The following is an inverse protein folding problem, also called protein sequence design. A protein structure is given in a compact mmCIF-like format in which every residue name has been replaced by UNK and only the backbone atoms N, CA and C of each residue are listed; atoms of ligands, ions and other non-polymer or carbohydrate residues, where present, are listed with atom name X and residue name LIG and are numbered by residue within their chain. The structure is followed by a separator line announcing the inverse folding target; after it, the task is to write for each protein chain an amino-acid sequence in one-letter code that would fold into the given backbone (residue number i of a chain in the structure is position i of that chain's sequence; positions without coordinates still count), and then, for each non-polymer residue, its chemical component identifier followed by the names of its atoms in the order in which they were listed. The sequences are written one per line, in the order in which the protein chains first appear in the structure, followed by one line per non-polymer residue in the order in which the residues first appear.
data_IF_566185334280
#
_entry.id   IF_566185334280
#
_cell.length_a   1.000
_cell.length_b   1.000
_cell.length_c   1.000
_cell.angle_alpha   90.00
_cell.angle_beta   90.00
_cell.angle_gamma   90.00
#
_symmetry.space_group_name_H-M   'P 1'
#
loop_
_entity.id
_entity.type
_entity.pdbx_description
1 polymer ?
#
# COMPACT_ATOMS: atom_id res chain seq x y z
N UNK A 1 0.21 1.53 -2.59
CA UNK A 1 0.06 0.39 -2.40
C UNK A 1 0.43 0.96 -0.68
N UNK A 2 0.16 0.74 0.52
CA UNK A 2 0.54 0.58 1.71
C UNK A 2 1.45 -0.77 1.98
N UNK A 3 0.97 -1.57 1.73
CA UNK A 3 1.47 -3.18 1.88
C UNK A 3 1.75 -3.73 0.55
N UNK A 4 3.11 -2.80 0.36
CA UNK A 4 3.43 -3.84 -0.91
C UNK A 4 4.43 -5.23 -0.90
N UNK A 5 5.15 -5.05 -0.08
CA UNK A 5 5.78 -6.44 0.61
C UNK A 5 5.16 -7.37 1.11
N UNK A 6 3.89 -7.56 1.79
CA UNK A 6 2.87 -8.41 2.10
C UNK A 6 2.12 -9.02 0.90
N UNK A 7 1.33 -7.54 0.35
CA UNK A 7 0.33 -8.03 -0.95
C UNK A 7 1.66 -8.70 -1.67
N UNK A 8 3.07 -8.92 -2.01
CA UNK A 8 3.44 -9.65 -3.25
C UNK A 8 3.34 -11.24 -2.49
N UNK A 9 4.00 -11.28 -1.55
CA UNK A 9 3.62 -12.77 -0.94
C UNK A 9 2.86 -13.62 -0.52
N UNK A 10 1.52 -12.78 -0.87
CA UNK A 10 0.07 -13.65 -0.63
C UNK A 10 -0.73 -13.01 -1.79
N UNK A 11 0.49 -12.68 -3.01
CA UNK A 11 -0.56 -12.39 -4.28
C UNK A 11 -1.23 -13.82 -5.01
N UNK A 12 -2.51 -13.83 -5.57
CA UNK A 12 -2.79 -14.54 -6.28
C UNK A 12 -2.31 -14.53 -7.86
N UNK A 13 -1.25 -13.97 -8.38
CA UNK A 13 -0.85 -13.60 -9.93
C UNK A 13 -1.63 -13.66 -10.59
N UNK A 14 -2.93 -13.31 -10.76
CA UNK A 14 -3.82 -13.23 -11.94
C UNK A 14 -3.63 -12.09 -12.59
N UNK A 15 -2.80 -11.07 -12.92
CA UNK A 15 -2.31 -10.18 -13.71
C UNK A 15 -1.13 -11.33 -14.73
N UNK A 16 -0.39 -11.83 -14.23
CA UNK A 16 0.17 -13.26 -14.72
C UNK A 16 -0.82 -13.99 -15.53
N UNK A 17 -1.64 -14.92 -15.00
CA UNK A 17 -2.60 -15.81 -15.90
C UNK A 17 -3.20 -14.55 -17.27
N UNK A 18 -3.56 -13.20 -16.87
CA UNK A 18 -4.02 -12.59 -17.74
C UNK A 18 -2.74 -11.98 -18.79
N UNK A 19 -2.02 -11.97 -18.70
CA UNK A 19 -0.64 -11.24 -19.38
C UNK A 19 -0.63 -11.66 -21.01
N UNK A 20 -0.73 -10.65 -21.82
CA UNK A 20 -0.83 -10.90 -23.48
C UNK A 20 0.68 -11.74 -23.70
N UNK A 21 1.56 -11.53 -23.19
CA UNK A 21 3.23 -11.84 -23.23
C UNK A 21 2.96 -13.51 -23.33
N UNK A 22 2.46 -14.13 -22.11
CA UNK A 22 2.02 -15.75 -22.34
C UNK A 22 1.49 -16.02 -23.60
N UNK A 23 0.82 -14.89 -24.83
CA UNK A 23 0.78 -15.83 -25.51
C UNK A 23 1.41 -16.02 -26.62
N UNK A 24 2.88 -15.75 -26.78
CA UNK A 24 3.45 -15.51 -27.83
C UNK A 24 4.99 -16.31 -26.49
N UNK A 25 5.53 -16.35 -25.57
CA UNK A 25 6.54 -16.74 -24.93
C UNK A 25 5.76 -17.30 -23.36
N UNK A 26 6.48 -16.54 -22.55
CA UNK A 26 6.44 -16.72 -21.51
C UNK A 26 5.97 -15.19 -20.78
N UNK A 27 4.20 -15.24 -19.66
CA UNK A 27 3.97 -14.37 -18.84
C UNK A 27 5.21 -13.60 -18.11
N UNK A 28 4.95 -12.28 -17.80
CA UNK A 28 6.05 -11.52 -17.16
C UNK A 28 6.04 -11.66 -15.86
N UNK A 29 6.76 -12.24 -14.70
CA UNK A 29 6.84 -12.31 -13.51
C UNK A 29 7.11 -10.83 -12.73
N UNK A 30 5.57 -10.62 -13.39
CA UNK A 30 5.08 -8.93 -12.64
C UNK A 30 4.92 -9.24 -11.08
N UNK A 31 4.41 -10.68 -10.54
CA UNK A 31 4.64 -10.37 -8.87
C UNK A 31 6.08 -10.29 -8.19
N UNK A 32 7.21 -11.39 -9.21
CA UNK A 32 8.49 -11.23 -8.35
C UNK A 32 9.17 -9.69 -8.44
N UNK A 33 8.83 -9.11 -9.71
CA UNK A 33 9.07 -7.52 -9.98
C UNK A 33 8.60 -6.78 -8.25
N UNK A 34 7.70 -6.85 -8.07
CA UNK A 34 6.99 -6.22 -7.09
C UNK A 34 7.56 -6.70 -5.49
N UNK A 35 7.78 -7.76 -5.61
CA UNK A 35 8.51 -8.12 -4.60
C UNK A 35 9.89 -7.73 -4.16
N UNK A 36 10.66 -7.69 -5.51
CA UNK A 36 11.98 -7.04 -5.54
C UNK A 36 12.39 -5.76 -5.03
N UNK A 37 11.13 -4.61 -5.86
CA UNK A 37 11.06 -3.64 -5.45
C UNK A 37 11.06 -3.60 -3.94
N UNK A 38 9.30 -3.97 -3.05
CA UNK A 38 9.24 -3.73 -1.94
C UNK A 38 10.34 -4.00 -0.83
N UNK A 39 11.50 -5.34 -1.39
CA UNK A 39 12.27 -5.56 -0.60
C UNK A 39 13.34 -4.40 -0.94
N UNK A 40 13.57 -4.16 -1.85
CA UNK A 40 14.23 -2.69 -1.93
C UNK A 40 13.93 -1.28 -0.94
N UNK A 41 12.95 -1.29 -1.09
CA UNK A 41 12.61 0.15 -0.73
C UNK A 41 12.70 -0.30 1.71
N UNK A 42 12.26 -1.72 1.99
CA UNK A 42 12.51 -1.88 2.98
C UNK A 42 13.74 -2.10 3.63
N UNK A 43 14.65 -2.36 2.69
CA UNK A 43 16.21 -2.06 2.67
C UNK A 43 16.74 -0.85 2.80
N UNK A 44 15.87 0.12 2.40
CA UNK A 44 16.41 1.75 1.94
C UNK A 44 16.71 2.16 3.53
N UNK A 45 17.70 2.95 3.24
CA UNK A 45 17.82 4.00 4.68
C UNK A 45 17.20 5.31 4.68
N UNK A 46 16.88 5.31 3.40
CA UNK A 46 15.51 6.38 3.58
C UNK A 46 14.20 5.98 3.01
N UNK A 47 13.24 5.68 3.70
CA UNK A 47 12.08 4.94 3.20
C UNK A 47 11.17 6.70 2.41
N UNK A 48 10.05 6.02 1.43
CA UNK A 48 9.43 7.14 0.75
C UNK A 48 8.76 7.00 1.65
N UNK A 49 8.12 8.46 2.03
CA UNK A 49 7.44 8.66 3.08
C UNK A 49 6.10 9.50 2.39
N UNK A 50 4.75 9.15 1.63
CA UNK A 50 3.83 10.13 1.32
C UNK A 50 3.80 11.50 2.16
N UNK A 51 3.91 13.00 1.29
CA UNK A 51 3.80 13.85 1.90
C UNK A 51 2.04 14.05 2.52
N UNK A 52 1.49 14.58 3.75
CA UNK A 52 0.15 14.70 4.21
C UNK A 52 -0.20 16.02 3.67
N UNK A 53 -1.44 15.84 2.76
CA UNK A 53 -2.58 16.47 2.37
C UNK A 53 -3.22 16.83 3.01
N UNK A 54 -2.74 18.36 3.43
CA UNK A 54 -3.22 19.21 4.33
C UNK A 54 -4.61 19.78 3.39
N UNK A 55 -5.83 19.85 3.99
CA UNK A 55 -6.55 20.90 3.37
C UNK A 55 -6.67 22.36 3.51
N UNK A 56 -6.62 22.62 2.29
CA UNK A 56 -6.00 24.44 2.65
C UNK A 56 -7.03 25.37 2.75
N UNK A 57 -8.50 24.91 3.37
CA UNK A 57 -9.51 25.48 4.06
C UNK A 57 -9.44 25.64 5.57
N UNK A 58 -8.92 24.78 6.30
CA UNK A 58 -9.82 24.52 7.58
C UNK A 58 -8.54 23.99 8.88
N UNK A 59 -7.17 23.96 8.37
CA UNK A 59 -6.51 23.36 9.56
C UNK A 59 -6.38 21.58 9.60
N UNK A 60 -6.02 21.29 10.80
CA UNK A 60 -6.22 20.03 11.09
C UNK A 60 -7.87 19.49 11.12
N UNK A 61 -8.26 18.35 10.82
CA UNK A 61 -9.11 17.27 11.49
C UNK A 61 -9.46 17.49 12.84
N UNK A 62 -10.13 17.62 13.91
CA UNK A 62 -10.66 17.44 14.97
C UNK A 62 -10.65 16.12 15.33
N UNK A 63 -11.15 15.25 14.25
CA UNK A 63 -12.68 14.49 14.66
C UNK A 63 -11.20 13.40 14.64
N UNK A 64 -11.42 12.05 15.74
CA UNK A 64 -11.28 11.56 15.94
C UNK A 64 -11.53 9.98 15.53
N UNK A 65 -10.89 9.25 14.03
CA UNK A 65 -11.45 8.07 13.80
C UNK A 65 -10.88 7.03 14.56
N UNK A 66 -12.27 5.99 14.69
CA UNK A 66 -11.15 4.39 15.38
C UNK A 66 -11.66 3.26 14.10
N UNK A 67 -10.25 2.55 14.40
CA UNK A 67 -10.46 1.64 13.36
C UNK A 67 -10.69 0.21 14.23
N UNK A 68 -11.74 -0.36 13.73
CA UNK A 68 -11.76 -1.90 14.07
C UNK A 68 -11.55 -2.96 13.67
N UNK A 69 -10.22 -3.53 13.87
CA UNK A 69 -9.27 -4.49 13.50
C UNK A 69 -8.20 -4.63 12.63
N UNK A 70 -6.83 -5.11 12.91
CA UNK A 70 -5.32 -4.55 12.42
C UNK A 70 -5.07 -5.30 11.42
N UNK A 71 -6.01 -5.98 10.13
CA UNK A 71 -6.01 -6.38 8.91
C UNK A 71 -5.56 -5.51 7.97
N UNK A 72 -5.26 -5.83 6.67
CA UNK A 72 -4.69 -5.11 5.29
C UNK A 72 -5.59 -4.22 5.43
N UNK A 73 -6.81 -4.41 5.15
CA UNK A 73 -8.01 -3.39 5.32
C UNK A 73 -8.30 -2.35 6.12
N UNK A 74 -7.68 -2.27 7.64
CA UNK A 74 -7.99 -1.20 8.63
C UNK A 74 -6.62 -0.61 8.56
N UNK A 75 -5.58 -1.35 8.65
CA UNK A 75 -3.77 -0.57 8.20
C UNK A 75 -4.03 0.42 6.52
N UNK A 76 -4.51 -0.37 5.42
CA UNK A 76 -4.57 0.90 4.69
C UNK A 76 -5.75 1.64 4.58
N UNK A 77 -6.92 1.67 5.51
CA UNK A 77 -7.54 2.57 5.81
C UNK A 77 -6.87 3.66 6.59
N UNK A 78 -6.31 3.59 7.12
CA UNK A 78 -5.61 4.25 8.53
C UNK A 78 -4.27 5.17 7.63
N UNK A 79 -3.58 4.43 6.70
CA UNK A 79 -2.90 4.88 6.30
C UNK A 79 -2.99 5.90 5.11
N UNK A 80 -4.71 5.95 4.49
CA UNK A 80 -4.64 7.34 3.95
C UNK A 80 -5.38 7.88 5.02
N UNK A 81 -6.03 7.55 5.29
CA UNK A 81 -6.88 8.65 6.21
C UNK A 81 -5.86 9.59 7.06
N UNK A 82 -4.53 8.94 7.65
CA UNK A 82 -3.42 9.91 8.33
C UNK A 82 -2.64 10.64 7.18
N UNK A 83 -2.33 9.97 5.66
CA UNK A 83 -2.01 10.79 4.75
C UNK A 83 -2.87 12.22 4.44
N UNK A 84 -4.59 11.66 5.07
CA UNK A 84 -5.41 13.21 4.43
C UNK A 84 -5.49 14.00 5.65
N UNK A 85 -4.46 13.68 7.07
CA UNK A 85 -4.22 14.53 8.28
C UNK A 85 -5.42 14.04 9.68
N UNK A 86 -5.72 12.94 9.22
CA UNK A 86 -7.36 12.33 10.51
C UNK A 86 -6.41 11.82 11.06
N UNK A 87 -6.75 11.45 12.44
CA UNK A 87 -6.28 10.75 13.42
C UNK A 87 -6.74 9.79 13.67
N UNK A 88 -6.00 8.16 13.75
CA UNK A 88 -6.58 7.20 14.08
C UNK A 88 -6.33 6.15 14.79
N UNK A 89 -7.02 5.56 15.28
CA UNK A 89 -6.75 4.99 16.32
C UNK A 89 -7.19 3.29 15.95
N UNK A 90 -6.12 2.58 16.55
CA UNK A 90 -6.69 0.95 16.29
C UNK A 90 -7.01 0.45 17.17
N UNK A 91 -8.35 -0.53 16.96
CA UNK A 91 -8.59 -1.63 18.28
C UNK A 91 -8.62 -3.00 18.00
#
# INVERSE_FOLDING_TARGET
NPLPAVCGHICNRRCEDACTRGTIDQAIAIDEVKKFIAAQDLKAETRYIPEKVVPSVRGYFEEKIAIIGGGPAGLSCAFYLAEKGLQTYYF
#
